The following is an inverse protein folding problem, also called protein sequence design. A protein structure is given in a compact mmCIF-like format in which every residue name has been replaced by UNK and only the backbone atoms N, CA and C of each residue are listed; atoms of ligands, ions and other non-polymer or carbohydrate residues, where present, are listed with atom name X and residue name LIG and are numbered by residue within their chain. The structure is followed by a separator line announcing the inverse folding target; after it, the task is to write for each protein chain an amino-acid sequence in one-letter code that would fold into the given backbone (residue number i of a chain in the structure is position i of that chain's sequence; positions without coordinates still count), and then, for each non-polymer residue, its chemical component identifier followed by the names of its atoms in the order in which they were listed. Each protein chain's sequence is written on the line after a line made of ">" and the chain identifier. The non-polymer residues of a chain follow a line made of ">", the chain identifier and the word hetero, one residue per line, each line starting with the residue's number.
data_IF_411233453071
#
_entry.id   IF_411233453071
#
_cell.length_a   1.000
_cell.length_b   1.000
_cell.length_c   1.000
_cell.angle_alpha   90.00
_cell.angle_beta   90.00
_cell.angle_gamma   90.00
#
_symmetry.space_group_name_H-M   'P 1'
#
loop_
_entity.id
_entity.type
_entity.pdbx_description
1 polymer ?
#
# COMPACT_ATOMS: atom_id res chain seq x y z
N UNK A 1 -5.89 -33.74 26.76
CA UNK A 1 -6.32 -32.60 26.73
C UNK A 1 -5.97 -31.51 25.49
N UNK A 2 -7.29 -31.64 24.00
CA UNK A 2 -6.99 -30.80 23.19
C UNK A 2 -7.15 -29.44 23.29
N UNK A 3 -6.52 -28.73 23.73
CA UNK A 3 -7.29 -27.08 23.85
C UNK A 3 -7.42 -26.51 22.40
N UNK A 4 -8.69 -26.55 22.05
CA UNK A 4 -8.89 -26.05 20.74
C UNK A 4 -8.81 -24.21 20.94
N UNK A 5 -8.01 -23.60 20.44
CA UNK A 5 -7.89 -22.03 20.06
C UNK A 5 -8.97 -21.77 19.45
N UNK A 6 -9.80 -20.91 19.79
CA UNK A 6 -10.71 -20.10 18.99
C UNK A 6 -10.09 -18.94 18.20
N UNK A 7 -10.35 -18.71 16.67
CA UNK A 7 -9.51 -18.08 16.37
C UNK A 7 -10.72 -17.11 15.45
N UNK A 8 -10.61 -15.67 15.33
CA UNK A 8 -11.60 -14.78 14.97
C UNK A 8 -10.65 -14.57 13.78
N UNK A 9 -11.43 -13.89 12.57
CA UNK A 9 -11.46 -13.61 11.43
C UNK A 9 -11.04 -11.92 11.50
N UNK A 10 -10.24 -11.29 11.65
CA UNK A 10 -10.29 -9.82 11.65
C UNK A 10 -9.86 -8.76 10.20
N UNK A 11 -10.64 -7.84 9.89
CA UNK A 11 -10.17 -7.56 8.64
C UNK A 11 -8.84 -6.61 8.81
N UNK A 12 -7.91 -6.76 7.88
CA UNK A 12 -6.21 -6.23 7.93
C UNK A 12 -6.30 -5.01 6.53
N UNK A 13 -6.00 -3.99 6.43
CA UNK A 13 -5.53 -3.29 5.59
C UNK A 13 -4.08 -2.58 5.07
N UNK A 14 -3.81 -2.60 4.69
CA UNK A 14 -2.42 -2.33 4.14
C UNK A 14 -2.44 -1.44 3.73
N UNK A 15 -1.61 0.19 3.93
CA UNK A 15 -1.15 1.36 3.43
C UNK A 15 -0.31 1.65 2.73
N UNK A 16 0.40 2.28 1.78
CA UNK A 16 1.72 2.61 1.44
C UNK A 16 1.98 4.49 1.68
N UNK A 17 2.67 4.49 2.19
CA UNK A 17 3.15 5.56 2.63
C UNK A 17 3.81 6.29 1.27
N UNK A 18 3.18 7.18 0.37
CA UNK A 18 3.81 7.74 -0.80
C UNK A 18 4.33 9.45 -0.56
N UNK A 19 4.68 9.60 0.34
CA UNK A 19 5.80 11.14 0.61
C UNK A 19 7.07 11.03 -0.20
N UNK A 20 7.39 12.31 -0.67
CA UNK A 20 8.57 11.88 -1.66
C UNK A 20 9.67 11.83 -1.24
N UNK A 21 9.43 12.05 0.98
CA UNK A 21 10.69 11.48 1.27
C UNK A 21 10.29 11.20 3.17
N UNK A 22 10.28 10.09 3.03
CA UNK A 22 9.56 9.53 4.18
C UNK A 22 11.14 8.79 4.95
N UNK A 23 11.53 9.72 5.80
CA UNK A 23 12.41 9.27 6.92
C UNK A 23 11.81 8.51 8.15
N UNK A 24 10.80 7.73 7.88
CA UNK A 24 9.67 6.82 8.83
C UNK A 24 8.66 7.78 9.08
N UNK A 25 7.94 6.77 9.77
CA UNK A 25 6.61 7.52 9.88
C UNK A 25 6.54 8.80 11.49
N UNK A 26 7.55 8.87 11.45
CA UNK A 26 7.88 9.68 12.50
C UNK A 26 8.83 10.98 12.51
N UNK A 27 8.97 11.82 11.53
CA UNK A 27 9.17 13.27 11.67
C UNK A 27 9.43 13.80 10.43
N UNK A 28 8.70 15.47 10.36
CA UNK A 28 8.69 16.05 9.79
C UNK A 28 8.04 16.86 8.38
N UNK A 29 7.09 15.48 7.74
CA UNK A 29 6.90 15.76 6.23
C UNK A 29 5.29 15.27 6.55
N UNK A 30 4.85 15.74 4.92
CA UNK A 30 3.48 15.21 4.75
C UNK A 30 3.20 14.04 4.31
N UNK A 31 2.30 13.21 4.94
CA UNK A 31 2.29 11.84 4.77
C UNK A 31 1.05 11.67 4.25
N UNK A 32 0.98 10.84 3.39
CA UNK A 32 -0.04 10.34 2.32
C UNK A 32 0.33 9.24 1.86
N UNK A 33 -1.26 8.10 2.91
CA UNK A 33 -1.26 6.76 3.01
C UNK A 33 -2.73 6.91 1.83
N UNK A 34 -2.08 5.98 0.89
CA UNK A 34 -2.86 4.87 -0.12
C UNK A 34 -3.18 3.47 0.64
N UNK A 35 -4.09 3.24 0.40
CA UNK A 35 -4.86 2.40 0.80
C UNK A 35 -4.13 1.39 -0.32
N UNK A 36 -3.33 0.26 -0.16
CA UNK A 36 -3.07 -1.14 -1.16
C UNK A 36 -3.32 -2.23 -1.18
N UNK A 37 -3.70 -2.77 0.08
CA UNK A 37 -4.72 -4.40 0.07
C UNK A 37 -5.46 -4.52 1.21
N UNK A 38 -6.75 -5.24 1.39
CA UNK A 38 -7.05 -5.30 2.11
C UNK A 38 -7.57 -7.18 2.59
N UNK A 39 -7.51 -7.49 3.38
CA UNK A 39 -7.57 -9.12 3.69
C UNK A 39 -8.25 -9.32 5.18
N UNK A 40 -8.64 -10.59 4.89
CA UNK A 40 -8.95 -11.13 6.43
C UNK A 40 -8.08 -12.15 6.92
N UNK A 41 -7.50 -11.53 8.08
CA UNK A 41 -6.50 -12.12 9.04
C UNK A 41 -6.96 -13.01 9.95
N UNK A 42 -7.02 -14.21 9.92
CA UNK A 42 -6.98 -15.33 11.22
C UNK A 42 -6.60 -14.90 12.11
N UNK A 43 -7.03 -14.53 13.55
CA UNK A 43 -5.98 -13.93 14.68
C UNK A 43 -6.45 -14.81 16.30
N UNK A 44 -6.01 -15.96 16.60
CA UNK A 44 -6.26 -15.94 18.05
C UNK A 44 -6.83 -15.53 19.03
N UNK A 45 -8.33 -15.34 19.58
CA UNK A 45 -8.36 -14.54 20.04
C UNK A 45 -8.61 -15.57 21.78
N UNK A 46 -8.75 -16.66 22.33
CA UNK A 46 -8.60 -17.19 22.99
C UNK A 46 -6.95 -17.36 23.84
N UNK A 47 -6.18 -16.67 23.19
CA UNK A 47 -4.75 -16.48 23.92
C UNK A 47 -4.81 -14.98 24.71
N UNK A 48 -4.39 -15.49 25.83
CA UNK A 48 -4.14 -14.16 26.24
C UNK A 48 -2.47 -14.24 26.45
N UNK A 49 -2.15 -13.28 26.30
CA UNK A 49 -2.12 -11.69 26.08
C UNK A 49 -2.63 -11.18 24.37
N UNK A 50 -3.64 -11.13 24.45
CA UNK A 50 -4.58 -10.30 22.73
C UNK A 50 -3.05 -9.74 21.94
N UNK A 51 -2.72 -8.92 22.80
CA UNK A 51 -1.48 -8.00 22.37
C UNK A 51 -0.63 -8.91 21.40
N UNK A 52 -0.07 -9.77 22.23
CA UNK A 52 0.96 -11.04 21.57
C UNK A 52 0.53 -11.91 20.29
N UNK A 53 -0.78 -11.51 20.35
CA UNK A 53 -1.38 -12.30 18.99
C UNK A 53 -1.65 -11.17 18.13
N UNK A 54 -1.60 -10.14 18.15
CA UNK A 54 -1.76 -9.01 16.87
C UNK A 54 -0.09 -8.27 16.71
N UNK A 55 0.91 -8.31 17.50
CA UNK A 55 2.26 -8.84 17.46
C UNK A 55 2.61 -9.68 16.52
N UNK A 56 2.29 -10.75 16.36
CA UNK A 56 2.81 -11.69 16.01
C UNK A 56 1.84 -11.52 14.63
N UNK A 57 0.72 -11.19 14.28
CA UNK A 57 0.20 -10.79 13.00
C UNK A 57 0.73 -10.28 12.43
N UNK A 58 1.51 -8.93 13.04
CA UNK A 58 2.16 -8.03 12.06
C UNK A 58 3.60 -8.51 11.69
N UNK A 59 4.10 -9.26 12.43
CA UNK A 59 5.57 -9.99 11.89
C UNK A 59 5.39 -10.77 10.78
N UNK A 60 3.99 -11.70 10.72
CA UNK A 60 3.61 -12.26 9.75
C UNK A 60 3.26 -11.43 8.43
N UNK A 61 2.77 -10.64 8.71
CA UNK A 61 2.26 -9.71 7.96
C UNK A 61 3.57 -8.75 6.88
N UNK A 62 4.59 -8.38 8.08
CA UNK A 62 6.01 -7.97 7.31
C UNK A 62 6.81 -9.08 6.28
N UNK A 63 6.87 -10.35 7.16
CA UNK A 63 7.57 -11.52 6.50
C UNK A 63 7.40 -11.68 5.03
N UNK A 64 5.53 -11.79 4.85
CA UNK A 64 5.21 -12.46 3.40
C UNK A 64 4.98 -11.14 2.77
N UNK A 65 5.19 -10.14 3.06
CA UNK A 65 5.36 -8.90 2.29
C UNK A 65 6.42 -8.14 2.02
N UNK A 66 7.17 -8.53 2.49
CA UNK A 66 9.05 -8.07 2.38
C UNK A 66 9.72 -9.51 1.93
N UNK A 67 9.54 -11.10 2.12
CA UNK A 67 10.01 -11.45 1.46
C UNK A 67 9.18 -12.75 0.68
N UNK A 68 9.35 -13.46 0.81
CA UNK A 68 8.93 -15.17 -0.13
C UNK A 68 7.28 -15.02 0.30
N UNK A 69 6.07 -14.92 -0.63
CA UNK A 69 4.90 -14.72 -0.29
C UNK A 69 4.21 -16.46 -0.07
N UNK A 70 3.90 -16.64 0.89
CA UNK A 70 3.16 -18.06 1.20
C UNK A 70 2.07 -18.21 0.91
N UNK A 71 1.43 -17.07 1.29
CA UNK A 71 -0.32 -16.58 1.50
C UNK A 71 -0.96 -16.37 0.18
N UNK A 72 -2.34 -16.70 0.13
CA UNK A 72 -2.81 -16.08 -1.34
C UNK A 72 -3.12 -14.87 -1.19
N UNK A 73 -2.96 -13.51 -0.51
CA UNK A 73 -3.04 -11.96 -0.44
C UNK A 73 -1.56 -11.55 -0.34
N UNK A 74 -0.70 -12.28 0.09
CA UNK A 74 0.60 -12.03 -0.14
C UNK A 74 0.95 -12.29 -1.56
N UNK A 75 0.53 -13.14 -2.09
CA UNK A 75 0.75 -13.34 -3.64
C UNK A 75 0.20 -12.49 -4.32
N UNK A 76 -1.22 -12.05 -3.82
CA UNK A 76 -1.74 -11.05 -4.67
C UNK A 76 -1.08 -9.53 -4.33
N UNK A 77 -0.57 -9.71 -3.50
CA UNK A 77 0.49 -7.96 -3.66
C UNK A 77 1.28 -8.49 -4.29
N UNK A 78 2.13 -8.82 -4.53
CA UNK A 78 3.30 -9.55 -5.17
C UNK A 78 2.65 -9.15 -6.85
N UNK A 79 1.91 -9.67 -7.02
CA UNK A 79 0.92 -9.64 -8.11
C UNK A 79 0.47 -8.07 -8.65
N UNK A 80 0.40 -7.56 -8.01
CA UNK A 80 -0.26 -6.11 -8.02
C UNK A 80 1.02 -4.88 -8.19
N UNK A 81 1.92 -5.28 -8.19
CA UNK A 81 3.35 -4.97 -8.73
C UNK A 81 3.67 -3.76 -7.48
N UNK A 82 3.20 -4.41 -6.23
CA UNK A 82 3.24 -3.22 -4.52
C UNK A 82 5.00 -4.29 -4.64
N UNK A 83 5.64 -2.96 -3.88
CA UNK A 83 6.78 -2.51 -3.12
C UNK A 83 7.08 -3.52 -2.02
N UNK A 84 7.96 -3.87 -1.53
CA UNK A 84 8.23 -4.16 -0.06
C UNK A 84 7.85 -3.07 0.91
N UNK A 85 6.76 -3.59 1.66
CA UNK A 85 6.87 -2.75 3.49
C UNK A 85 7.99 -1.98 3.42
N UNK A 86 7.41 -0.92 3.95
CA UNK A 86 9.20 0.49 4.51
C UNK A 86 8.30 1.26 5.40
N UNK A 87 9.59 1.61 6.31
CA UNK A 87 8.85 2.37 7.31
C UNK A 87 8.36 4.31 6.93
N UNK A 88 7.07 3.47 7.85
CA UNK A 88 6.39 5.00 7.35
C UNK A 88 4.56 4.02 6.54
N UNK A 89 5.10 2.72 6.03
CA UNK A 89 4.00 2.28 5.65
C UNK A 89 2.95 1.54 6.91
N UNK A 90 1.52 1.53 6.83
CA UNK A 90 0.85 0.98 7.69
C UNK A 90 -0.12 0.09 7.73
N UNK A 91 -0.25 -0.23 8.67
CA UNK A 91 -1.03 -1.61 8.79
C UNK A 91 -2.13 -1.31 9.78
N UNK A 92 -3.29 -1.86 8.94
CA UNK A 92 -4.85 -1.63 10.54
C UNK A 92 -5.26 -2.95 10.47
N UNK A 93 -5.23 -3.48 11.67
CA UNK A 93 -6.04 -4.80 12.04
C UNK A 93 -7.03 -4.29 13.08
N UNK A 94 -8.13 -4.98 12.19
CA UNK A 94 -9.42 -4.91 12.87
C UNK A 94 -9.28 -2.60 13.38
N UNK A 95 -9.93 -2.40 14.49
CA UNK A 95 -9.72 -0.70 14.55
C UNK A 95 -8.45 -0.04 14.87
N UNK A 96 -7.43 -0.76 15.65
CA UNK A 96 -5.79 -0.10 15.82
C UNK A 96 -4.85 -0.95 14.15
N UNK A 97 -4.23 0.51 14.42
CA UNK A 97 -3.51 1.32 13.03
C UNK A 97 -1.63 1.21 13.59
N UNK A 98 -0.90 0.79 13.19
CA UNK A 98 0.32 0.56 13.42
C UNK A 98 1.17 0.62 12.04
N UNK A 99 1.91 1.86 12.46
CA UNK A 99 3.27 2.30 10.93
C UNK A 99 4.13 1.47 11.25
N UNK A 100 4.99 0.99 10.58
CA UNK A 100 6.28 0.30 10.42
C UNK A 100 7.43 1.33 10.94
N UNK A 101 8.23 1.17 11.75
CA UNK A 101 9.45 1.73 12.45
C UNK A 101 10.62 1.66 12.01
N UNK A 102 11.80 2.41 12.44
CA UNK A 102 12.50 1.52 12.25
C UNK A 102 13.33 0.67 13.31
N UNK A 103 12.59 0.15 13.72
CA UNK A 103 12.64 -1.41 14.89
C UNK A 103 10.98 -1.34 15.41
N UNK A 104 10.86 -2.38 14.84
CA UNK A 104 9.03 -3.07 15.04
C UNK A 104 8.03 -2.43 14.67
N UNK A 105 6.97 -1.84 15.44
CA UNK A 105 5.89 -1.21 15.12
C UNK A 105 5.50 -0.04 15.53
N UNK A 106 5.16 0.92 15.67
CA UNK A 106 4.34 2.19 16.43
C UNK A 106 3.07 2.50 16.40
N UNK A 107 2.62 2.16 17.21
CA UNK A 107 0.87 2.70 16.95
C UNK A 107 0.69 3.88 16.50
N UNK A 108 -0.71 3.78 15.83
CA UNK A 108 -1.02 5.01 15.10
C UNK A 108 -2.52 5.88 15.46
N UNK A 109 -2.59 6.82 16.28
CA UNK A 109 -4.02 6.81 16.55
C UNK A 109 -4.63 7.34 15.51
N UNK A 110 -6.29 7.02 15.82
CA UNK A 110 -7.36 7.31 14.38
C UNK A 110 -7.30 8.60 13.83
N UNK A 111 -7.02 9.66 14.71
CA UNK A 111 -6.79 11.14 14.08
C UNK A 111 -5.71 11.49 13.61
N UNK A 112 -4.38 10.58 13.78
CA UNK A 112 -3.12 10.62 12.68
C UNK A 112 -3.40 9.88 11.43
N UNK A 113 -4.45 8.82 11.40
CA UNK A 113 -4.39 8.02 10.19
C UNK A 113 -5.36 8.25 9.20
N UNK A 114 -6.60 9.23 9.45
CA UNK A 114 -7.57 10.15 8.76
C UNK A 114 -7.21 10.83 8.06
N UNK A 115 -6.35 11.54 9.29
CA UNK A 115 -5.15 13.18 8.82
C UNK A 115 -4.54 12.93 7.32
N UNK A 116 -3.90 11.59 7.38
CA UNK A 116 -2.78 10.92 6.34
C UNK A 116 -3.67 10.67 4.99
N UNK A 117 -5.02 9.86 5.29
CA UNK A 117 -5.69 9.49 4.38
C UNK A 117 -6.18 10.74 3.55
N UNK A 118 -7.28 11.82 4.31
CA UNK A 118 -7.79 13.00 3.47
C UNK A 118 -6.44 13.44 2.88
N UNK A 119 -5.23 13.62 3.11
CA UNK A 119 -4.69 14.38 1.91
C UNK A 119 -3.92 13.73 1.08
N UNK A 120 -4.46 12.27 0.90
CA UNK A 120 -4.05 11.52 -0.34
C UNK A 120 -5.62 11.89 -0.99
N UNK A 121 -6.38 11.61 -0.58
CA UNK A 121 -7.72 12.12 -1.53
C UNK A 121 -7.77 13.32 -2.25
N UNK A 122 -7.03 14.60 -0.95
CA UNK A 122 -7.31 15.53 -1.65
C UNK A 122 -6.14 16.08 -3.28
N UNK A 123 -5.05 15.24 -3.34
CA UNK A 123 -4.93 15.13 -4.43
C UNK A 123 -4.76 14.49 -5.79
N UNK A 124 -5.67 13.80 -5.52
CA UNK A 124 -6.51 12.95 -6.76
C UNK A 124 -8.21 13.51 -7.36
N UNK A 125 -8.33 14.80 -6.80
CA UNK A 125 -8.64 15.84 -7.40
C UNK A 125 -7.96 16.89 -9.07
N UNK A 126 -8.86 17.13 -9.61
CA UNK A 126 -7.86 17.39 -11.03
C UNK A 126 -7.45 18.78 -11.09
N UNK A 127 -5.97 18.73 -11.79
CA UNK A 127 -5.73 19.85 -12.27
C UNK A 127 -6.35 20.90 -13.20
N UNK A 128 -7.09 21.95 -12.25
CA UNK A 128 -7.82 22.50 -13.15
C UNK A 128 -8.15 23.94 -12.71
N UNK A 129 -6.59 24.30 -12.26
CA UNK A 129 -6.99 26.13 -11.82
C UNK A 129 -5.81 26.61 -12.75
N UNK A 130 -5.99 26.66 -13.99
CA UNK A 130 -5.90 27.57 -14.76
C UNK A 130 -5.83 29.25 -14.54
N UNK A 131 -5.27 29.92 -13.93
CA UNK A 131 -5.48 31.07 -13.96
C UNK A 131 -5.46 32.05 -15.36
N UNK A 132 -6.65 32.12 -15.52
CA UNK A 132 -6.84 33.42 -16.52
C UNK A 132 -6.47 34.45 -15.94
N UNK A 133 -5.85 35.33 -16.67
CA UNK A 133 -5.83 36.64 -17.48
C UNK A 133 -5.36 36.83 -18.79
N UNK A 134 -5.88 38.55 -19.35
CA UNK A 134 -7.07 38.68 -19.70
C UNK A 134 -7.11 38.87 -21.00
N UNK A 135 -7.79 38.97 -22.05
CA UNK A 135 -8.08 38.57 -23.69
C UNK A 135 -7.59 39.71 -24.18
N UNK A 136 -6.86 39.77 -25.08
CA UNK A 136 -6.45 41.21 -25.74
C UNK A 136 -6.84 40.51 -27.80
N UNK A 137 -7.62 41.35 -27.98
CA UNK A 137 -8.61 41.50 -29.81
C UNK A 137 -7.30 41.55 -30.82
N UNK A 138 -7.98 40.68 -31.79
CA UNK A 138 -8.00 40.86 -33.23
C UNK A 138 -8.48 39.53 -34.01
N UNK A 139 -9.49 40.33 -34.81
CA UNK A 139 -10.48 39.19 -35.52
C UNK A 139 -9.51 38.57 -36.94
N UNK A 140 -10.45 38.12 -38.35
CA UNK A 140 -11.37 37.21 -38.35
C UNK A 140 -10.98 36.36 -40.18
N UNK A 141 -11.56 35.67 -40.56
CA UNK A 141 -11.25 35.32 -42.08
C UNK A 141 -11.02 34.06 -42.51
N UNK A 142 -11.02 32.56 -42.70
CA UNK A 142 -11.98 32.54 -43.97
C UNK A 142 -12.70 31.53 -43.52
N UNK A 143 -13.34 31.38 -44.57
CA UNK A 143 -14.71 30.01 -45.45
C UNK A 143 -13.58 28.77 -45.58
N UNK A 144 -14.65 27.62 -45.11
CA UNK A 144 -14.51 26.27 -45.91
C UNK A 144 -14.82 25.21 -45.14
N UNK A 145 -15.35 24.25 -45.75
CA UNK A 145 -15.89 22.94 -46.43
C UNK A 145 -16.04 22.02 -44.87
N UNK A 146 -16.81 21.08 -45.05
CA UNK A 146 -17.85 19.86 -45.11
C UNK A 146 -16.62 18.92 -45.12
N UNK A 147 -16.50 18.14 -44.24
CA UNK A 147 -16.43 16.32 -44.12
C UNK A 147 -16.91 15.66 -43.04
N UNK A 148 -17.45 14.57 -43.16
CA UNK A 148 -17.93 13.58 -41.58
C UNK A 148 -17.26 13.27 -40.60
N UNK A 149 -17.89 12.17 -40.00
CA UNK A 149 -16.66 11.56 -38.84
C UNK A 149 -15.95 10.69 -39.74
N UNK A 150 -14.59 10.39 -39.02
CA UNK A 150 -14.25 9.10 -39.42
C UNK A 150 -14.01 8.39 -37.81
N UNK A 151 -15.12 7.00 -37.77
CA UNK A 151 -15.09 6.26 -36.83
C UNK A 151 -13.94 5.49 -36.32
N UNK A 152 -13.54 5.66 -35.18
CA UNK A 152 -12.28 5.22 -34.14
C UNK A 152 -12.58 3.72 -34.13
N UNK A 153 -11.22 3.06 -34.30
CA UNK A 153 -11.20 1.98 -34.36
C UNK A 153 -11.11 1.38 -32.57
N UNK A 154 -11.54 -0.02 -32.08
CA UNK A 154 -11.71 -0.78 -30.99
C UNK A 154 -10.11 -1.27 -30.57
N UNK A 155 -9.62 0.03 -29.02
CA UNK A 155 -8.33 -0.74 -28.38
C UNK A 155 -8.39 -2.06 -28.73
N UNK A 156 -7.33 -3.04 -29.27
CA UNK A 156 -6.66 -3.84 -29.16
C UNK A 156 -6.18 -3.96 -27.64
N UNK A 157 -6.01 -5.35 -26.83
CA UNK A 157 -5.25 -5.58 -25.96
C UNK A 157 -3.79 -5.47 -25.93
N UNK A 158 -3.53 -5.25 -25.19
CA UNK A 158 -1.60 -5.23 -25.08
C UNK A 158 -0.72 -6.11 -25.13
N UNK A 159 0.03 -6.58 -25.76
CA UNK A 159 1.08 -7.83 -25.78
C UNK A 159 1.74 -7.57 -23.85
N UNK A 160 1.82 -9.16 -23.50
CA UNK A 160 2.50 -9.19 -22.08
C UNK A 160 3.77 -8.59 -22.18
N UNK A 161 4.29 -7.68 -21.41
CA UNK A 161 5.81 -7.46 -21.26
C UNK A 161 6.29 -8.49 -20.54
N UNK A 162 7.68 -8.98 -21.09
CA UNK A 162 8.33 -9.67 -19.98
C UNK A 162 8.86 -9.36 -18.99
N UNK A 163 8.91 -9.75 -17.68
CA UNK A 163 9.64 -9.12 -16.19
C UNK A 163 11.46 -9.42 -16.75
N UNK A 164 11.88 -8.19 -16.11
CA UNK A 164 13.43 -8.02 -16.33
C UNK A 164 13.85 -8.60 -15.20
N UNK A 165 15.32 -9.53 -14.97
CA UNK A 165 15.56 -10.81 -14.33
C UNK A 165 15.56 -9.74 -12.97
N UNK A 166 15.19 -10.89 -11.77
CA UNK A 166 14.96 -10.20 -10.27
C UNK A 166 16.58 -9.98 -10.07
N UNK A 167 16.72 -8.74 -9.12
CA UNK A 167 17.71 -7.97 -8.47
C UNK A 167 17.65 -9.25 -7.00
N UNK A 168 18.51 -9.44 -6.26
CA UNK A 168 18.77 -10.25 -5.45
C UNK A 168 18.03 -8.76 -3.62
N UNK A 169 16.82 -9.58 -3.07
CA UNK A 169 15.92 -8.84 -2.29
C UNK A 169 17.00 -8.90 -0.99
N UNK A 170 17.42 -7.57 -1.04
CA UNK A 170 18.53 -7.30 0.34
C UNK A 170 17.87 -6.96 1.45
N UNK A 171 16.69 -7.70 2.07
CA UNK A 171 15.59 -7.13 2.90
C UNK A 171 14.97 -8.13 3.89
N UNK A 172 15.52 -9.64 3.20
CA UNK A 172 15.19 -11.08 4.05
C UNK A 172 16.91 -10.79 5.44
N UNK A 173 16.45 -10.78 6.42
CA UNK A 173 17.35 -11.26 7.62
C UNK A 173 17.93 -12.83 7.58
N UNK A 174 19.19 -12.80 7.91
CA UNK A 174 19.92 -14.42 7.50
C UNK A 174 19.16 -15.02 8.63
N UNK A 175 18.59 -16.26 7.97
CA UNK A 175 18.11 -17.17 8.83
C UNK A 175 19.19 -17.82 9.48
N UNK A 176 19.01 -17.99 11.21
CA UNK A 176 19.68 -18.40 12.31
C UNK A 176 19.91 -19.58 11.61
N UNK A 177 21.66 -19.67 11.57
CA UNK A 177 21.86 -21.66 11.57
C UNK A 177 21.37 -22.41 12.75
N UNK A 178 20.98 -23.61 12.48
CA UNK A 178 20.99 -24.99 13.29
C UNK A 178 21.62 -24.95 14.38
N UNK A 179 21.52 -24.46 15.61
CA UNK A 179 22.28 -25.17 16.71
C UNK A 179 22.34 -25.92 17.05
N UNK A 180 23.75 -27.02 16.61
CA UNK A 180 23.85 -28.29 16.92
C UNK A 180 23.42 -28.80 18.34
N UNK A 181 22.97 -29.89 18.61
CA UNK A 181 22.79 -30.27 20.27
C UNK A 181 24.64 -30.71 20.44
N UNK A 182 24.93 -30.64 21.98
CA UNK A 182 26.16 -30.74 22.61
C UNK A 182 25.81 -32.17 23.02
#
# INVERSE_FOLDING_TARGET
>A
MTTTTATSTVPTTVYLNEAPASLGFNRVAPRWLRAAATFNLPIPTDTRPQQTAISAALEHIFDELNCEPTTTWATGWRHAGHRSLSVGDVVVIGETAWAVASVGWNPVSTDELTAAIDRSSTRSGPAGGARSPPQLIQHPSLKGHHHGPPSTPRADPWPPSTPPPTAPDTNCPPTPAPTAPS
#
